data_IF_186194037617
#
_entry.id   IF_186194037617
#
_cell.length_a   1.000
_cell.length_b   1.000
_cell.length_c   1.000
_cell.angle_alpha   90.00
_cell.angle_beta   90.00
_cell.angle_gamma   90.00
#
_symmetry.space_group_name_H-M   'P 1'
#
loop_
_entity.id
_entity.type
_entity.pdbx_description
1 polymer ?
#
# COMPACT_ATOMS: atom_id res chain seq x y z
N UNK A 1 15.69 -3.84 -37.89
CA UNK A 1 14.69 -2.43 -37.27
C UNK A 1 14.37 -3.06 -35.91
N UNK A 2 15.40 -3.52 -34.96
CA UNK A 2 15.26 -4.72 -34.13
C UNK A 2 15.85 -4.36 -33.00
N UNK A 3 16.85 -3.31 -32.89
CA UNK A 3 18.25 -3.33 -31.96
C UNK A 3 18.40 -1.82 -31.47
N UNK A 4 18.12 -1.09 -30.35
CA UNK A 4 18.68 0.20 -30.22
C UNK A 4 18.08 0.51 -28.67
N UNK A 5 17.58 -0.75 -27.55
CA UNK A 5 17.23 0.65 -26.57
C UNK A 5 17.31 -0.47 -25.32
N UNK A 6 18.49 -1.16 -25.49
CA UNK A 6 19.42 -1.47 -24.20
C UNK A 6 20.83 -1.06 -24.35
N UNK A 7 21.04 0.18 -24.54
CA UNK A 7 22.13 0.58 -23.52
C UNK A 7 22.17 1.03 -22.47
N UNK A 8 22.70 0.65 -21.44
CA UNK A 8 23.02 0.41 -20.06
C UNK A 8 23.47 2.06 -19.76
N UNK A 9 22.45 3.27 -20.06
CA UNK A 9 22.75 4.27 -19.18
C UNK A 9 22.78 4.36 -17.84
N UNK A 10 23.91 4.76 -17.12
CA UNK A 10 24.12 4.77 -15.98
C UNK A 10 23.35 4.39 -14.97
N UNK A 11 23.31 3.71 -13.92
CA UNK A 11 22.08 3.58 -13.31
C UNK A 11 22.52 5.17 -12.06
N UNK A 12 21.57 5.82 -12.31
CA UNK A 12 22.07 6.98 -11.37
C UNK A 12 21.51 6.47 -10.02
N UNK A 13 22.27 7.01 -9.31
CA UNK A 13 21.46 6.76 -7.88
C UNK A 13 20.48 7.47 -7.44
N UNK A 14 19.42 6.85 -8.10
CA UNK A 14 18.08 7.31 -7.73
C UNK A 14 17.68 7.32 -6.45
N UNK A 15 17.48 7.81 -5.50
CA UNK A 15 17.20 8.14 -4.11
C UNK A 15 15.48 7.77 -3.73
N UNK A 16 15.62 5.92 -4.24
CA UNK A 16 14.54 4.86 -3.65
C UNK A 16 14.36 4.35 -4.54
N UNK A 17 13.99 2.66 -3.85
CA UNK A 17 13.52 2.50 -2.49
C UNK A 17 14.81 2.55 -1.65
N UNK A 18 14.06 2.76 -0.26
CA UNK A 18 15.59 3.30 0.71
C UNK A 18 16.52 2.46 0.07
N UNK A 19 18.09 3.44 0.29
CA UNK A 19 19.12 2.15 -0.24
C UNK A 19 19.62 1.47 1.14
N UNK A 20 19.75 0.17 0.84
CA UNK A 20 19.81 -1.06 1.43
C UNK A 20 20.95 -0.44 2.67
N UNK A 21 21.84 0.44 2.67
CA UNK A 21 23.16 1.09 3.35
C UNK A 21 22.50 1.85 4.42
N UNK A 22 21.57 2.93 4.42
CA UNK A 22 21.15 3.71 4.98
C UNK A 22 20.11 3.50 5.95
N UNK A 23 20.36 3.03 7.31
CA UNK A 23 19.48 3.01 8.04
C UNK A 23 18.47 4.49 8.44
N UNK A 24 18.89 5.05 8.15
CA UNK A 24 18.13 6.40 8.48
C UNK A 24 17.89 7.37 6.97
N UNK A 25 16.85 7.70 6.68
CA UNK A 25 16.34 8.47 5.75
C UNK A 25 16.09 10.22 6.22
N UNK A 26 16.67 10.85 5.48
CA UNK A 26 16.94 12.71 5.55
C UNK A 26 16.07 13.00 5.05
N UNK A 27 15.40 14.25 4.87
CA UNK A 27 15.02 15.09 3.94
C UNK A 27 15.65 14.92 2.64
N UNK A 28 16.92 15.03 2.58
CA UNK A 28 17.65 15.35 1.57
C UNK A 28 17.50 14.41 0.80
N UNK A 29 17.55 13.36 1.03
CA UNK A 29 17.25 12.33 -0.04
C UNK A 29 15.57 12.25 -0.79
N UNK A 30 14.58 13.37 -0.48
CA UNK A 30 13.82 13.31 -0.81
C UNK A 30 13.61 14.84 -2.39
N UNK A 31 15.10 15.68 -1.98
CA UNK A 31 14.94 16.99 -2.39
C UNK A 31 15.42 16.50 -4.04
N UNK A 32 14.25 16.66 -5.39
CA UNK A 32 14.65 16.31 -6.91
C UNK A 32 16.13 16.77 -7.20
N UNK A 33 17.01 16.30 -7.64
CA UNK A 33 18.12 17.13 -8.56
C UNK A 33 18.04 17.68 -9.70
N UNK A 34 18.53 18.55 -10.76
CA UNK A 34 18.06 18.89 -11.20
C UNK A 34 17.60 18.44 -12.78
N UNK A 35 18.54 16.61 -12.64
CA UNK A 35 18.06 16.03 -13.45
C UNK A 35 16.58 15.14 -13.16
N UNK A 36 15.92 15.12 -12.13
CA UNK A 36 14.72 14.77 -11.54
C UNK A 36 13.69 14.94 -12.04
N UNK A 37 14.07 16.69 -12.60
CA UNK A 37 13.45 17.88 -12.48
C UNK A 37 13.07 17.86 -14.53
N UNK A 38 14.64 17.87 -14.91
CA UNK A 38 14.23 17.35 -16.11
C UNK A 38 13.45 16.11 -16.59
N UNK A 39 13.91 15.26 -16.29
CA UNK A 39 12.70 14.23 -16.45
C UNK A 39 10.97 14.51 -16.25
N UNK A 40 10.95 14.68 -15.17
CA UNK A 40 9.63 15.47 -14.41
C UNK A 40 9.19 16.20 -15.80
N UNK A 41 9.74 17.21 -16.32
CA UNK A 41 9.41 18.02 -17.23
C UNK A 41 9.23 17.31 -18.32
N UNK A 42 9.75 16.50 -18.76
CA UNK A 42 9.77 15.22 -19.95
C UNK A 42 8.61 14.65 -19.97
N UNK A 43 8.23 14.26 -18.54
CA UNK A 43 7.06 12.96 -18.70
C UNK A 43 6.05 14.00 -18.87
N UNK A 44 5.33 15.31 -17.81
CA UNK A 44 4.22 16.07 -18.25
C UNK A 44 4.55 16.58 -19.81
N UNK A 45 5.18 16.50 -20.45
CA UNK A 45 5.11 17.19 -22.18
C UNK A 45 4.73 15.72 -23.09
N UNK A 46 4.36 14.31 -22.60
CA UNK A 46 3.49 13.39 -22.82
C UNK A 46 2.41 13.58 -23.36
N UNK A 47 1.83 12.95 -24.29
CA UNK A 47 0.38 12.76 -24.56
C UNK A 47 -0.43 12.01 -22.67
N UNK A 48 -1.72 12.59 -22.58
CA UNK A 48 -2.31 12.14 -21.31
C UNK A 48 -2.35 10.71 -21.48
N UNK A 49 -2.71 9.77 -22.81
CA UNK A 49 -3.26 8.49 -22.46
C UNK A 49 -1.69 7.78 -23.05
N UNK A 50 -0.63 8.33 -23.08
CA UNK A 50 0.39 7.59 -23.25
C UNK A 50 0.45 6.84 -22.14
N UNK A 51 0.70 5.40 -22.13
CA UNK A 51 1.37 4.69 -20.73
C UNK A 51 2.97 5.14 -20.56
N UNK A 52 3.72 5.38 -19.41
CA UNK A 52 4.79 5.85 -19.24
C UNK A 52 5.63 4.82 -18.04
N UNK A 53 4.49 4.06 -16.83
CA UNK A 53 4.78 3.44 -16.69
C UNK A 53 4.46 2.01 -16.58
N UNK A 54 5.46 0.77 -17.17
CA UNK A 54 4.78 -0.66 -16.95
C UNK A 54 5.93 -1.36 -15.63
N UNK A 55 5.21 -1.70 -14.87
CA UNK A 55 5.88 -2.30 -13.27
C UNK A 55 5.04 -3.33 -13.03
N UNK A 56 5.47 -4.36 -13.35
CA UNK A 56 4.60 -5.52 -12.37
C UNK A 56 2.70 -5.85 -13.01
N UNK A 57 2.19 -5.46 -14.28
CA UNK A 57 1.28 -5.42 -14.52
C UNK A 57 0.22 -4.09 -13.70
N UNK A 58 1.08 -3.28 -13.18
CA UNK A 58 0.92 -2.08 -12.97
C UNK A 58 0.88 -1.41 -14.27
N UNK A 59 0.08 -0.60 -14.98
CA UNK A 59 -0.03 0.04 -16.37
C UNK A 59 -0.55 1.96 -15.51
N UNK A 60 0.78 2.92 -15.69
CA UNK A 60 0.24 4.19 -15.66
C UNK A 60 0.71 4.74 -17.14
N UNK A 61 -0.47 5.43 -17.33
CA UNK A 61 -0.79 6.44 -18.46
C UNK A 61 0.19 7.98 -17.45
N UNK A 62 0.42 8.69 -18.44
CA UNK A 62 0.53 9.83 -18.24
C UNK A 62 -0.39 10.61 -17.05
N UNK A 63 -1.58 11.03 -17.77
CA UNK A 63 -2.63 11.32 -17.58
C UNK A 63 -3.01 10.45 -15.47
N UNK A 64 -2.61 9.23 -15.40
CA UNK A 64 -3.18 8.73 -13.94
C UNK A 64 -1.69 9.50 -13.28
N UNK A 65 -0.45 9.89 -14.22
CA UNK A 65 0.95 10.56 -13.08
C UNK A 65 0.33 11.81 -12.63
N UNK A 66 -0.91 12.73 -13.04
CA UNK A 66 -1.05 13.96 -12.56
C UNK A 66 -1.54 14.16 -11.30
N UNK A 67 -1.53 13.63 -10.72
CA UNK A 67 -1.51 13.38 -8.95
C UNK A 67 -0.36 13.49 -8.18
N UNK A 68 1.09 13.56 -8.86
CA UNK A 68 1.98 13.50 -8.82
C UNK A 68 2.33 14.97 -8.79
N UNK A 69 1.81 15.96 -10.03
CA UNK A 69 2.26 17.07 -9.93
C UNK A 69 2.26 18.37 -9.41
N UNK A 70 0.52 17.67 -9.22
CA UNK A 70 -0.29 18.64 -8.42
C UNK A 70 0.02 19.25 -6.66
N UNK A 71 0.23 20.07 -6.48
CA UNK A 71 0.46 19.93 -4.38
C UNK A 71 -1.06 19.60 -3.54
N UNK A 72 -2.25 20.03 -4.31
CA UNK A 72 -3.42 19.75 -3.74
C UNK A 72 -4.08 18.48 -4.21
N UNK A 73 -3.91 17.54 -4.78
CA UNK A 73 -4.04 16.17 -6.12
C UNK A 73 -3.88 15.39 -4.78
N UNK A 74 -4.99 14.56 -4.57
CA UNK A 74 -4.97 13.06 -3.79
C UNK A 74 -4.53 12.00 -4.47
N UNK A 75 -3.28 11.32 -3.95
CA UNK A 75 -2.35 10.10 -4.33
C UNK A 75 -3.19 9.55 -4.87
N UNK A 76 -3.12 8.58 -6.51
CA UNK A 76 -4.26 7.77 -7.17
C UNK A 76 -3.60 6.55 -6.69
N UNK A 77 -4.49 5.18 -6.38
CA UNK A 77 -4.13 4.03 -5.96
C UNK A 77 -3.59 3.71 -6.83
N UNK A 78 -3.34 3.61 -8.25
CA UNK A 78 -3.10 2.72 -9.19
C UNK A 78 -1.21 3.52 -9.03
N UNK A 79 -0.98 4.64 -8.66
CA UNK A 79 0.30 5.47 -8.76
C UNK A 79 0.54 4.57 -7.39
N UNK A 80 0.10 4.38 -6.27
CA UNK A 80 0.48 3.73 -4.86
C UNK A 80 1.06 2.01 -5.46
N UNK A 81 -0.39 1.79 -5.77
CA UNK A 81 0.27 0.31 -6.03
C UNK A 81 1.16 0.19 -7.45
N UNK A 82 1.46 0.99 -7.97
CA UNK A 82 2.94 0.99 -8.86
C UNK A 82 4.33 1.17 -7.73
N UNK A 83 4.10 2.14 -7.40
CA UNK A 83 5.02 2.32 -5.96
C UNK A 83 5.16 1.03 -5.03
N UNK A 84 4.54 0.49 -4.67
CA UNK A 84 4.52 -0.68 -3.72
C UNK A 84 5.11 -1.89 -4.15
N UNK A 85 4.61 -1.90 -6.06
CA UNK A 85 6.11 -3.00 -6.86
C UNK A 85 7.09 -2.79 -6.79
N UNK A 86 7.46 -1.32 -6.83
CA UNK A 86 8.96 -0.85 -6.02
C UNK A 86 9.63 -1.10 -5.47
N UNK A 87 8.73 -1.40 -4.21
CA UNK A 87 8.99 -1.51 -3.06
C UNK A 87 9.42 -3.02 -3.09
N UNK A 88 8.72 -3.90 -3.65
CA UNK A 88 8.30 -5.36 -3.71
C UNK A 88 9.86 -6.01 -3.88
N UNK A 89 10.06 -4.92 -5.39
CA UNK A 89 11.82 -5.69 -5.93
C UNK A 89 12.92 -5.37 -5.30
N UNK A 90 12.78 -4.84 -4.05
CA UNK A 90 14.02 -4.52 -3.28
C UNK A 90 13.91 -5.40 -2.18
N UNK A 91 14.68 -7.09 -2.20
CA UNK A 91 14.61 -7.63 -0.92
C UNK A 91 14.96 -7.58 0.06
N UNK A 92 15.98 -6.38 0.43
CA UNK A 92 16.47 -5.75 1.73
C UNK A 92 15.31 -5.15 2.64
N UNK A 93 13.91 -4.66 1.36
CA UNK A 93 12.71 -4.34 1.93
C UNK A 93 11.77 -5.48 2.45
N UNK A 94 11.86 -6.48 1.83
CA UNK A 94 10.97 -7.81 2.35
C UNK A 94 11.11 -8.32 3.73
N UNK A 95 11.75 -8.05 4.00
CA UNK A 95 12.50 -8.06 6.23
C UNK A 95 12.14 -6.74 6.72
N UNK A 96 12.07 -6.79 8.39
CA UNK A 96 11.87 -5.73 8.70
C UNK A 96 12.37 -6.28 10.41
N UNK A 97 13.08 -5.50 11.43
CA UNK A 97 13.11 -5.89 12.36
C UNK A 97 11.73 -6.96 13.26
N UNK A 98 10.54 -6.39 12.72
CA UNK A 98 9.58 -8.04 13.27
C UNK A 98 9.28 -8.99 12.65
N UNK A 99 10.04 -9.20 11.13
CA UNK A 99 9.50 -10.18 10.64
C UNK A 99 9.92 -9.78 8.95
N UNK A 100 9.20 -11.26 8.53
CA UNK A 100 8.97 -11.16 6.83
C UNK A 100 8.08 -10.29 6.68
N UNK A 101 7.66 -9.18 5.25
CA UNK A 101 6.86 -8.17 4.93
C UNK A 101 5.95 -9.06 3.76
N UNK A 102 4.47 -8.68 4.00
CA UNK A 102 4.01 -8.41 3.07
C UNK A 102 3.68 -7.39 2.78
N UNK A 103 3.77 -7.19 1.60
CA UNK A 103 3.03 -5.51 0.89
C UNK A 103 1.74 -5.59 0.08
N UNK A 104 0.54 -5.54 0.46
CA UNK A 104 -0.60 -5.62 -0.27
C UNK A 104 -0.79 -4.47 -1.20
N UNK A 105 -1.41 -4.59 -2.37
CA UNK A 105 -1.87 -3.16 -3.04
C UNK A 105 -3.42 -2.59 -2.43
N UNK A 106 -3.71 -0.92 -3.38
CA UNK A 106 -5.03 -0.28 -2.93
C UNK A 106 -5.72 -1.31 -3.43
N UNK A 107 -6.10 -2.43 -4.34
CA UNK A 107 -6.87 -3.16 -5.08
C UNK A 107 -7.37 -3.97 -4.00
N UNK A 108 -6.52 -4.70 -3.79
CA UNK A 108 -6.89 -5.72 -2.85
C UNK A 108 -7.69 -5.30 -1.30
N UNK A 109 -6.51 -4.39 -0.46
CA UNK A 109 -7.25 -3.47 0.15
C UNK A 109 -8.59 -3.21 0.40
N UNK A 110 -9.36 -2.61 -1.14
CA UNK A 110 -10.41 -2.07 -1.61
C UNK A 110 -11.49 -3.59 -1.30
N UNK A 111 -11.07 -4.61 -1.64
CA UNK A 111 -11.64 -6.40 -1.76
C UNK A 111 -11.97 -6.45 -0.32
N UNK A 112 -11.10 -6.70 0.57
CA UNK A 112 -10.84 -6.89 2.46
C UNK A 112 -11.80 -5.56 2.54
N UNK A 113 -12.02 -4.04 2.29
CA UNK A 113 -13.05 -3.57 2.70
C UNK A 113 -14.10 -3.79 2.47
N UNK A 114 -14.61 -3.98 1.03
CA UNK A 114 -15.47 -4.63 0.54
C UNK A 114 -16.24 -5.90 1.09
N UNK A 115 -15.27 -6.87 1.53
CA UNK A 115 -16.16 -8.11 2.02
C UNK A 115 -16.65 -8.39 3.99
N UNK A 116 -15.82 -7.28 4.49
CA UNK A 116 -16.16 -7.02 5.51
C UNK A 116 -17.80 -6.19 5.75
N UNK A 117 -17.98 -5.57 4.50
CA UNK A 117 -19.29 -4.78 4.43
C UNK A 117 -20.78 -5.67 3.75
N UNK A 118 -20.74 -6.29 3.07
CA UNK A 118 -21.22 -6.97 2.76
C UNK A 118 -21.25 -8.66 3.23
N UNK A 119 -22.55 -9.48 3.36
CA UNK A 119 -22.66 -10.82 3.97
C UNK A 119 -21.56 -11.76 3.41
N UNK A 120 -21.61 -12.99 4.23
CA UNK A 120 -20.22 -13.94 3.70
C UNK A 120 -20.86 -14.41 2.45
N UNK A 121 -22.43 -14.76 2.46
CA UNK A 121 -22.41 -15.63 1.00
C UNK A 121 -22.49 -15.03 -0.23
N UNK A 122 -22.24 -13.51 0.20
CA UNK A 122 -21.82 -12.56 -1.00
C UNK A 122 -20.86 -12.27 -1.61
N UNK A 123 -19.46 -13.11 -0.58
CA UNK A 123 -18.27 -13.00 -0.99
C UNK A 123 -17.87 -13.62 -2.54
N UNK A 124 -17.12 -13.45 -3.39
CA UNK A 124 -17.22 -13.83 -4.65
C UNK A 124 -15.67 -15.18 -4.50
N UNK A 125 -16.08 -16.26 -4.34
CA UNK A 125 -15.10 -17.29 -3.63
C UNK A 125 -14.54 -17.85 -5.51
N UNK A 126 -15.47 -17.76 -6.14
CA UNK A 126 -15.16 -18.16 -7.78
C UNK A 126 -13.71 -17.50 -8.38
N UNK A 127 -14.04 -16.08 -8.63
CA UNK A 127 -13.21 -15.21 -8.98
C UNK A 127 -12.13 -15.04 -8.70
N UNK A 128 -11.89 -14.95 -7.12
CA UNK A 128 -10.95 -13.98 -6.53
C UNK A 128 -10.02 -15.07 -6.16
N UNK A 129 -8.92 -14.97 -5.47
CA UNK A 129 -7.67 -15.37 -5.58
C UNK A 129 -7.54 -15.82 -3.67
N UNK A 130 -8.71 -15.55 -3.47
CA UNK A 130 -8.87 -15.34 -1.91
C UNK A 130 -8.01 -16.48 -0.90
N UNK A 131 -7.87 -18.17 -1.64
CA UNK A 131 -7.15 -18.83 -0.80
C UNK A 131 -5.36 -18.74 -1.04
N UNK A 132 -4.96 -18.37 -2.09
CA UNK A 132 -3.71 -17.78 -2.54
C UNK A 132 -3.17 -17.01 -1.56
N UNK A 133 -4.22 -15.72 -1.42
CA UNK A 133 -4.07 -14.44 -0.58
C UNK A 133 -4.13 -14.74 0.60
N UNK A 134 -4.86 -15.86 1.40
CA UNK A 134 -4.67 -16.27 2.84
C UNK A 134 -3.24 -16.86 2.74
N UNK A 135 -3.22 -17.55 2.37
CA UNK A 135 -1.98 -18.60 1.59
C UNK A 135 -0.65 -17.55 2.02
N UNK A 136 -0.40 -16.42 1.45
CA UNK A 136 0.45 -15.60 1.27
C UNK A 136 0.81 -15.07 2.42
N UNK A 137 -0.48 -14.57 3.08
CA UNK A 137 -0.48 -13.89 4.28
C UNK A 137 0.24 -14.35 5.77
N UNK A 138 -0.23 -16.01 5.64
CA UNK A 138 -0.19 -16.50 6.57
C UNK A 138 1.46 -17.26 6.83
N UNK A 139 2.00 -16.71 5.30
CA UNK A 139 3.67 -17.00 5.61
C UNK A 139 4.36 -15.78 5.69
N UNK A 140 4.19 -14.84 6.18
CA UNK A 140 4.75 -13.47 6.29
C UNK A 140 4.38 -13.20 8.22
N UNK A 141 5.35 -11.84 8.18
CA UNK A 141 5.09 -11.74 10.00
C UNK A 141 4.30 -10.62 9.89
N UNK A 142 4.65 -9.96 9.22
CA UNK A 142 4.04 -8.31 8.81
C UNK A 142 3.20 -8.40 7.61
N UNK A 143 1.56 -8.09 7.74
CA UNK A 143 0.62 -7.31 6.29
C UNK A 143 0.74 -6.19 6.29
N UNK A 144 1.61 -5.04 5.38
CA UNK A 144 1.10 -4.07 5.23
C UNK A 144 -0.01 -3.74 4.11
N UNK A 145 -1.25 -2.95 4.42
CA UNK A 145 -2.20 -2.86 3.96
C UNK A 145 -2.59 -1.54 3.67
N UNK A 146 -2.47 -0.63 2.87
CA UNK A 146 -2.77 1.09 1.96
C UNK A 146 -4.26 0.74 2.51
N UNK A 147 -4.97 1.72 2.89
CA UNK A 147 -6.13 1.93 3.45
C UNK A 147 -6.74 3.62 3.09
N UNK A 148 -7.33 3.72 1.99
CA UNK A 148 -8.52 4.92 1.43
C UNK A 148 -9.48 5.03 2.02
N UNK A 149 -9.22 6.33 3.20
CA UNK A 149 -10.73 7.05 3.10
C UNK A 149 -11.31 7.82 2.33
N UNK A 150 -12.36 7.52 1.91
CA UNK A 150 -13.18 7.91 0.34
C UNK A 150 -12.68 9.17 0.09
N UNK A 151 -12.14 10.03 -0.61
CA UNK A 151 -11.92 10.63 -1.02
C UNK A 151 -10.92 12.22 -0.25
N UNK A 152 -10.56 11.42 1.25
CA UNK A 152 -10.19 12.23 1.98
C UNK A 152 -8.76 12.04 2.38
N UNK A 153 -8.61 10.51 2.67
CA UNK A 153 -6.92 9.96 3.23
C UNK A 153 -6.34 8.99 3.11
N UNK A 154 -5.34 8.61 3.06
CA UNK A 154 -4.74 7.47 3.15
C UNK A 154 -3.84 7.17 3.98
N UNK A 155 -4.09 6.02 4.56
CA UNK A 155 -3.11 5.41 5.71
C UNK A 155 -2.89 4.26 5.57
N UNK A 156 -1.82 3.72 6.25
CA UNK A 156 -1.45 2.11 6.39
C UNK A 156 -1.47 1.65 7.97
N UNK A 157 -2.17 0.17 7.23
CA UNK A 157 -2.41 -0.71 8.57
C UNK A 157 -1.00 -1.82 8.43
N UNK A 158 -0.92 -2.15 9.21
CA UNK A 158 0.13 -3.36 9.65
C UNK A 158 -0.72 -4.84 10.54
N UNK A 159 -1.29 -5.82 9.94
CA UNK A 159 -1.12 -7.18 10.88
C UNK A 159 0.03 -7.32 11.25
N UNK A 160 0.24 -7.42 12.78
CA UNK A 160 1.48 -7.65 13.19
C UNK A 160 1.46 -8.64 13.74
N UNK A 161 1.32 -10.21 13.42
CA UNK A 161 1.41 -11.70 13.74
C UNK A 161 2.31 -11.80 14.84
N UNK A 162 2.80 -11.24 15.14
CA UNK A 162 4.23 -11.53 16.28
C UNK A 162 3.26 -10.96 17.28
N UNK A 163 3.28 -9.68 16.98
CA UNK A 163 2.95 -9.00 18.49
C UNK A 163 1.18 -9.18 19.08
N UNK A 164 0.22 -9.77 18.28
CA UNK A 164 -0.87 -9.90 17.80
C UNK A 164 -1.65 -8.46 17.96
N UNK A 165 -0.98 -7.40 17.04
CA UNK A 165 -1.29 -6.31 17.13
C UNK A 165 -1.76 -5.82 15.76
N UNK A 166 -3.06 -4.81 15.64
CA UNK A 166 -3.08 -4.09 14.51
C UNK A 166 -2.19 -3.03 14.34
N UNK A 167 -0.68 -1.86 14.01
CA UNK A 167 -0.41 -1.00 13.88
C UNK A 167 -1.04 -0.26 12.84
N UNK A 168 -1.60 1.07 13.26
CA UNK A 168 -2.01 1.64 12.49
C UNK A 168 -0.73 3.44 12.13
N UNK A 169 -0.91 3.49 10.74
CA UNK A 169 0.18 4.49 10.51
C UNK A 169 -0.59 5.57 9.48
N UNK A 170 -0.92 6.67 10.64
CA UNK A 170 -1.55 7.35 10.46
C UNK A 170 -1.14 8.45 10.00
N UNK A 171 -0.43 9.84 9.31
CA UNK A 171 -0.17 11.34 8.85
C UNK A 171 -0.77 11.75 9.96
N UNK A 172 -2.20 11.88 10.25
CA UNK A 172 -3.02 12.68 10.42
C UNK A 172 -3.86 12.40 12.34
N UNK A 173 -3.20 11.58 12.81
CA UNK A 173 -2.85 10.68 14.11
C UNK A 173 -4.16 10.62 14.42
N UNK A 174 -5.11 9.79 13.62
CA UNK A 174 -6.54 9.68 14.45
C UNK A 174 -7.23 10.43 14.40
N UNK A 175 -7.08 11.70 13.55
CA UNK A 175 -8.63 12.45 13.53
C UNK A 175 -9.81 12.24 12.74
N UNK A 176 -9.70 11.11 11.99
CA UNK A 176 -10.71 10.78 11.41
C UNK A 176 -11.60 8.81 12.18
N UNK A 177 -12.67 8.53 11.70
CA UNK A 177 -13.32 7.50 12.48
C UNK A 177 -12.60 6.33 11.74
N UNK A 178 -12.23 4.98 12.03
CA UNK A 178 -11.72 3.93 12.12
C UNK A 178 -12.66 3.02 11.17
N UNK A 179 -13.67 3.41 10.59
CA UNK A 179 -14.43 2.31 9.93
C UNK A 179 -14.15 1.34 8.99
N UNK A 180 -13.25 1.98 8.08
CA UNK A 180 -12.64 1.67 7.02
C UNK A 180 -11.19 0.82 7.54
N UNK A 181 -10.90 0.50 8.57
CA UNK A 181 -10.16 -0.49 8.68
C UNK A 181 -11.03 -1.45 9.48
N UNK A 182 -11.70 -1.21 10.37
CA UNK A 182 -13.15 -2.42 11.15
C UNK A 182 -13.29 -3.21 9.74
N UNK A 183 -14.01 -2.88 8.85
CA UNK A 183 -14.52 -3.12 7.53
C UNK A 183 -13.42 -3.93 7.10
N UNK A 184 -11.82 -3.62 6.66
CA UNK A 184 -10.77 -4.38 6.12
C UNK A 184 -10.53 -5.59 7.46
N UNK A 185 -10.23 -5.32 8.41
CA UNK A 185 -10.54 -6.48 9.68
C UNK A 185 -11.47 -7.10 9.50
N UNK A 186 -12.50 -6.97 9.50
CA UNK A 186 -13.63 -7.68 9.21
C UNK A 186 -13.74 -8.91 7.80
N UNK A 187 -13.67 -8.34 6.92
CA UNK A 187 -13.35 -8.91 5.53
C UNK A 187 -12.27 -9.95 5.27
N UNK A 188 -10.83 -9.56 6.12
CA UNK A 188 -9.58 -10.53 6.27
C UNK A 188 -10.34 -11.83 7.18
N UNK A 189 -10.73 -11.25 8.42
CA UNK A 189 -11.40 -12.35 9.12
C UNK A 189 -12.20 -13.57 8.49
N UNK A 190 -13.23 -12.96 7.67
CA UNK A 190 -14.13 -13.82 6.99
C UNK A 190 -13.36 -14.58 5.73
N UNK A 191 -12.35 -13.75 5.00
CA UNK A 191 -11.66 -14.79 3.66
C UNK A 191 -11.03 -15.83 4.93
N UNK A 192 -10.03 -15.40 5.81
CA UNK A 192 -9.28 -16.60 6.73
C UNK A 192 -10.44 -17.90 6.80
N UNK A 193 -11.93 -17.10 7.80
CA UNK A 193 -12.60 -18.48 7.77
C UNK A 193 -13.09 -19.11 6.91
N UNK A 194 -13.26 -18.81 5.66
CA UNK A 194 -13.92 -19.19 3.90
C UNK A 194 -12.59 -19.88 4.09
N UNK A 195 -11.13 -19.85 3.77
CA UNK A 195 -10.07 -20.72 3.41
C UNK A 195 -10.16 -22.07 4.74
N UNK A 196 -10.38 -21.91 5.77
CA UNK A 196 -9.80 -22.52 7.14
C UNK A 196 -11.34 -23.94 7.08
N UNK A 197 -12.31 -23.37 6.44
CA UNK A 197 -13.52 -24.14 6.29
C UNK A 197 -13.33 -25.17 4.66
N UNK A 198 -12.19 -24.78 4.02
CA UNK A 198 -11.89 -25.72 3.11
C UNK A 198 -11.08 -26.37 3.02
N UNK A 199 -9.81 -25.95 4.45
CA UNK A 199 -8.46 -26.49 4.15
C UNK A 199 -7.96 -26.81 5.34
N UNK A 200 -7.46 -27.16 5.92
CA UNK A 200 -6.69 -26.92 7.19
C UNK A 200 -5.64 -26.21 6.86
N UNK A 201 -5.61 -24.97 8.03
CA UNK A 201 -4.20 -23.69 8.08
C UNK A 201 -3.47 -24.38 8.98
N UNK A 202 -2.41 -25.03 8.61
CA UNK A 202 -1.18 -25.42 9.47
C UNK A 202 0.12 -24.95 8.94
N UNK A 203 1.27 -24.59 9.77
CA UNK A 203 2.35 -24.25 9.44
C UNK A 203 2.38 -22.87 9.10
N UNK A 204 1.85 -22.03 10.14
CA UNK A 204 1.94 -20.50 9.89
C UNK A 204 2.56 -19.93 11.19
N UNK A 205 2.87 -18.60 11.13
CA UNK A 205 3.69 -18.35 12.51
C UNK A 205 2.65 -17.34 13.48
N UNK A 206 1.56 -16.93 13.09
CA UNK A 206 0.53 -16.19 13.21
C UNK A 206 -0.17 -17.40 14.67
N UNK A 207 0.07 -16.51 16.04
CA UNK A 207 -0.70 -16.59 17.13
C UNK A 207 -1.74 -17.50 17.43
N UNK A 208 -2.53 -16.63 16.46
CA UNK A 208 -4.02 -17.28 16.69
C UNK A 208 -4.79 -16.30 15.18
N UNK A 209 -5.98 -16.66 14.70
CA UNK A 209 -6.32 -16.07 13.29
C UNK A 209 -7.48 -15.41 13.28
N UNK A 210 -7.63 -14.84 14.61
CA UNK A 210 -9.13 -14.17 15.21
C UNK A 210 -8.33 -12.32 14.97
N UNK A 211 -7.86 -12.42 13.95
CA UNK A 211 -7.54 -10.38 13.55
C UNK A 211 -8.44 -9.95 13.46
N UNK A 212 -9.73 -9.95 13.75
CA UNK A 212 -10.44 -8.64 14.05
C UNK A 212 -10.59 -8.30 15.37
N UNK A 213 -10.10 -9.26 16.17
CA UNK A 213 -10.59 -8.77 17.68
C UNK A 213 -8.65 -8.51 18.31
N UNK A 214 -7.92 -8.26 17.41
CA UNK A 214 -6.61 -8.12 17.55
C UNK A 214 -6.42 -6.62 17.70
N UNK A 215 -5.53 -6.26 19.16
CA UNK A 215 -5.75 -4.69 19.65
C UNK A 215 -5.17 -3.64 18.36
N UNK A 216 -5.74 -2.40 18.74
CA UNK A 216 -5.25 -1.47 17.35
C UNK A 216 -4.53 -0.88 17.91
N UNK A 217 -3.40 -0.28 17.25
CA UNK A 217 -2.02 0.51 18.12
C UNK A 217 -1.78 1.92 16.96
N UNK A 218 -1.92 2.35 17.70
CA UNK A 218 -1.67 4.29 16.97
C UNK A 218 -0.22 4.77 16.89
N UNK A 219 0.52 3.76 16.31
CA UNK A 219 1.87 4.14 15.98
C UNK A 219 2.56 5.68 15.54
N UNK A 220 1.49 6.52 15.20
CA UNK A 220 1.57 7.99 14.61
C UNK A 220 0.72 8.56 15.84
N UNK A 221 1.32 9.27 16.55
CA UNK A 221 0.42 9.74 17.90
C UNK A 221 0.26 11.52 17.95
N UNK A 222 1.11 12.15 17.06
CA UNK A 222 1.43 13.24 16.68
C UNK A 222 1.12 13.59 15.36
N UNK A 223 0.15 14.64 14.74
CA UNK A 223 -0.07 15.00 13.45
C UNK A 223 0.90 14.86 12.42
N UNK A 224 1.60 14.61 11.41
CA UNK A 224 2.67 15.06 10.89
C UNK A 224 2.10 16.13 9.53
N UNK A 225 1.12 15.66 9.02
CA UNK A 225 0.58 15.92 7.73
C UNK A 225 -0.21 17.30 7.50
N UNK A 226 0.48 18.24 7.09
CA UNK A 226 -0.51 19.80 7.65
C UNK A 226 -1.03 20.37 6.07
N UNK A 227 -1.19 19.35 5.15
CA UNK A 227 -2.31 19.33 4.07
C UNK A 227 -2.67 18.01 3.82
N UNK A 228 -3.75 18.36 2.47
CA UNK A 228 -4.60 17.22 1.60
C UNK A 228 -5.87 16.84 2.98
N UNK A 229 -5.92 17.14 4.12
CA UNK A 229 -7.27 17.56 4.95
C UNK A 229 -8.31 18.39 4.37
N UNK A 230 -9.27 17.97 4.14
CA UNK A 230 -10.63 18.51 3.71
C UNK A 230 -11.23 18.76 5.61
N UNK A 231 -11.34 19.84 5.74
CA UNK A 231 -11.89 20.18 6.49
C UNK A 231 -13.37 20.42 6.43
N UNK A 232 -14.23 20.03 7.04
CA UNK A 232 -15.97 20.27 7.10
C UNK A 232 -16.15 21.04 7.79
N UNK A 233 -15.04 22.64 7.69
CA UNK A 233 -15.75 23.84 8.08
C UNK A 233 -16.81 24.56 7.45
N UNK A 234 -17.52 23.53 7.24
CA UNK A 234 -19.02 24.08 7.01
C UNK A 234 -19.48 24.89 8.71
N UNK A 235 -19.35 25.42 9.01
CA UNK A 235 -20.20 26.17 9.87
C UNK A 235 -20.74 27.58 8.88
N UNK A 236 -21.86 27.40 9.04
CA UNK A 236 -23.27 28.37 8.70
C UNK A 236 -24.28 27.75 8.62
#
# INVERSE_FOLDING_TARGET
MLEEVCRLKVVSHYNKPKKVHTNKVVSQDYICTKEDKDIIEKIKSQPLKKVLVHINGAFLTRELLECLFHKTAHMDGDVISAYINLIRAEEHLRNRKGGKVFLENTFISSILKRDGDIDVEQINTKQDTIQKRVDNYLKHDMIFSPINIKMSHWYLAVVNAQEREIHVLDSLSGAMHREDLKKILIGLQRQISIVAGLKELKNHMWKDLQVAEWTIIEKITRPMQTDGYITSSLTD
#
